data_IF_500449454680
#
_entry.id   IF_500449454680
#
_cell.length_a   1.000
_cell.length_b   1.000
_cell.length_c   1.000
_cell.angle_alpha   90.00
_cell.angle_beta   90.00
_cell.angle_gamma   90.00
#
_symmetry.space_group_name_H-M   'P 1'
#
loop_
_entity.id
_entity.type
_entity.pdbx_description
1 polymer ?
#
# COMPACT_ATOMS: atom_id res chain seq x y z
N UNK A 1 -29.88 7.22 -2.50
CA UNK A 1 -28.34 8.06 -2.13
C UNK A 1 -27.42 8.88 -3.14
N UNK A 2 -27.49 9.89 -3.07
CA UNK A 2 -26.80 10.94 -4.27
C UNK A 2 -25.54 10.13 -5.53
N UNK A 3 -25.09 9.47 -4.69
CA UNK A 3 -23.81 8.53 -5.15
C UNK A 3 -23.87 7.32 -5.38
N UNK A 4 -25.47 6.75 -5.58
CA UNK A 4 -25.99 5.35 -5.92
C UNK A 4 -25.11 4.22 -4.96
N UNK A 5 -24.34 4.32 -3.54
CA UNK A 5 -24.21 3.36 -3.12
C UNK A 5 -25.36 3.08 -2.01
N UNK A 6 -26.30 3.29 -1.55
CA UNK A 6 -27.35 3.04 -0.99
C UNK A 6 -27.98 1.48 -0.92
N UNK A 7 -27.72 0.35 -2.12
CA UNK A 7 -27.82 -0.70 -2.16
C UNK A 7 -26.52 -1.75 -2.35
N UNK A 8 -25.75 -0.93 -1.92
CA UNK A 8 -24.04 -1.59 -1.79
C UNK A 8 -23.91 -2.17 -0.29
N UNK A 9 -23.85 -3.54 -0.42
CA UNK A 9 -23.64 -4.40 0.58
C UNK A 9 -22.15 -4.25 1.46
N UNK A 10 -21.16 -4.56 0.55
CA UNK A 10 -19.82 -4.06 0.63
C UNK A 10 -19.05 -4.12 -0.53
N UNK A 11 -17.88 -3.54 -0.79
CA UNK A 11 -17.10 -3.15 -1.76
C UNK A 11 -15.95 -3.60 -1.33
N UNK A 12 -14.66 -3.86 -2.12
CA UNK A 12 -13.30 -4.13 -2.12
C UNK A 12 -12.51 -3.59 -2.39
N UNK A 13 -11.61 -3.54 -2.02
CA UNK A 13 -10.41 -2.38 -2.64
C UNK A 13 -9.00 -3.66 -2.18
N UNK A 14 -8.19 -3.73 -3.37
CA UNK A 14 -7.43 -4.58 -3.76
C UNK A 14 -6.68 -3.98 -4.77
N UNK A 15 -5.44 -4.77 -4.74
CA UNK A 15 -4.29 -4.31 -5.99
C UNK A 15 -2.82 -3.00 -5.22
N UNK A 16 -3.71 -2.40 -4.78
CA UNK A 16 -2.77 -1.33 -4.22
C UNK A 16 -3.27 -1.21 -2.71
N UNK A 17 -2.45 -0.71 -2.05
CA UNK A 17 -3.02 -0.03 -0.16
C UNK A 17 -3.88 0.91 -0.30
N UNK A 18 -4.71 0.98 0.36
CA UNK A 18 -6.11 2.06 1.20
C UNK A 18 -5.33 2.64 2.33
N UNK A 19 -5.48 3.62 2.79
CA UNK A 19 -5.29 4.54 3.80
C UNK A 19 -6.26 3.89 4.53
N UNK A 20 -6.02 4.21 5.96
CA UNK A 20 -6.81 3.69 7.49
C UNK A 20 -8.10 4.82 7.31
N UNK A 21 -7.55 6.13 7.02
CA UNK A 21 -8.64 7.20 6.96
C UNK A 21 -9.44 6.90 6.19
N UNK A 22 -9.07 6.75 4.44
CA UNK A 22 -10.44 6.68 3.85
C UNK A 22 -11.19 5.27 3.89
N UNK A 23 -10.62 4.06 4.78
CA UNK A 23 -11.39 3.25 5.40
C UNK A 23 -12.17 3.59 6.11
N UNK A 24 -11.45 4.27 7.09
CA UNK A 24 -12.49 5.00 8.56
C UNK A 24 -13.56 5.85 7.96
N UNK A 25 -13.67 6.68 7.11
CA UNK A 25 -14.69 7.57 6.04
C UNK A 25 -15.29 7.10 5.53
N UNK A 26 -15.07 5.93 4.55
CA UNK A 26 -16.13 5.22 3.76
C UNK A 26 -17.14 4.31 4.89
N UNK A 27 -16.68 3.98 5.70
CA UNK A 27 -17.42 3.19 6.72
C UNK A 27 -18.17 4.15 7.91
N UNK A 28 -17.48 5.17 7.85
CA UNK A 28 -18.37 5.90 8.90
C UNK A 28 -19.43 6.40 7.79
N UNK A 29 -19.54 6.53 6.91
CA UNK A 29 -20.91 7.00 5.83
C UNK A 29 -21.58 5.84 5.30
N UNK A 30 -21.28 4.88 6.08
CA UNK A 30 -22.04 3.36 6.23
C UNK A 30 -21.70 2.11 4.91
N UNK A 31 -20.29 2.41 4.23
CA UNK A 31 -20.11 2.23 2.73
C UNK A 31 -18.76 0.72 3.52
N UNK A 32 -19.29 -0.38 3.58
CA UNK A 32 -18.31 -1.53 4.25
C UNK A 32 -17.32 -1.70 3.36
N UNK A 33 -16.33 -1.01 2.91
CA UNK A 33 -14.88 -1.60 2.41
C UNK A 33 -14.07 -2.60 2.94
N UNK A 34 -13.87 -3.51 2.53
CA UNK A 34 -12.88 -4.94 3.10
C UNK A 34 -11.60 -4.72 1.87
N UNK A 35 -10.21 -4.79 2.54
CA UNK A 35 -9.16 -4.91 1.59
C UNK A 35 -8.94 -6.71 1.24
N UNK A 36 -8.96 -7.04 -0.23
CA UNK A 36 -8.37 -8.20 -0.36
C UNK A 36 -6.82 -7.79 -0.65
N UNK A 37 -5.79 -8.88 -0.83
CA UNK A 37 -4.65 -8.78 -1.62
C UNK A 37 -4.50 -10.08 -2.14
N UNK A 38 -3.81 -10.27 -3.37
CA UNK A 38 -3.34 -11.50 -4.04
C UNK A 38 -2.66 -10.65 -5.58
N UNK A 39 -2.71 -11.57 -6.23
CA UNK A 39 -1.66 -11.61 -7.58
C UNK A 39 -2.33 -12.58 -8.70
N UNK A 40 -1.83 -12.37 -9.89
CA UNK A 40 -1.79 -13.22 -10.93
C UNK A 40 -1.97 -14.61 -10.77
N UNK A 41 -0.97 -14.88 -10.31
CA UNK A 41 -0.33 -16.37 -9.64
C UNK A 41 -1.42 -17.02 -8.93
N UNK A 42 -2.06 -15.79 -7.58
CA UNK A 42 -3.39 -16.46 -7.12
C UNK A 42 -4.23 -16.47 -7.45
N UNK A 43 -4.71 -16.23 -8.84
CA UNK A 43 -6.11 -15.97 -9.79
C UNK A 43 -6.92 -15.02 -9.06
N UNK A 44 -6.16 -14.02 -8.64
CA UNK A 44 -6.79 -12.76 -8.26
C UNK A 44 -6.82 -12.05 -6.85
N UNK A 45 -7.20 -13.34 -5.74
CA UNK A 45 -7.44 -13.25 -4.56
C UNK A 45 -6.25 -14.35 -3.84
N UNK A 46 -5.55 -14.22 -2.92
CA UNK A 46 -5.07 -14.37 -2.24
C UNK A 46 -5.46 -14.43 -0.38
N UNK A 47 -5.69 -13.48 -0.23
CA UNK A 47 -6.79 -13.11 1.31
C UNK A 47 -8.04 -12.00 1.12
N UNK A 48 -8.61 -12.19 2.03
CA UNK A 48 -9.79 -11.26 1.96
C UNK A 48 -10.23 -11.00 3.75
N UNK A 49 -10.58 -9.49 3.95
CA UNK A 49 -10.76 -8.96 5.27
C UNK A 49 -12.37 -10.07 5.55
N UNK A 50 -12.69 -10.43 6.70
CA UNK A 50 -14.13 -10.72 6.74
C UNK A 50 -14.72 -9.72 6.63
N UNK A 51 -15.92 -9.79 6.57
CA UNK A 51 -17.58 -9.67 6.93
C UNK A 51 -17.53 -8.21 8.09
N UNK A 52 -16.82 -9.31 9.10
CA UNK A 52 -17.39 -8.84 10.16
C UNK A 52 -15.99 -8.11 11.30
N UNK A 53 -15.64 -7.20 12.03
CA UNK A 53 -14.40 -7.35 13.10
C UNK A 53 -12.89 -7.02 11.94
N UNK A 54 -13.26 -6.24 11.36
CA UNK A 54 -12.25 -5.39 10.08
C UNK A 54 -11.45 -5.33 11.33
N UNK A 55 -9.57 -5.36 10.64
CA UNK A 55 -8.22 -4.70 11.16
C UNK A 55 -7.98 -3.81 10.07
N UNK A 56 -7.78 -2.52 10.27
CA UNK A 56 -7.39 -1.53 9.90
C UNK A 56 -5.93 -2.06 9.87
N UNK A 57 -4.98 -1.64 8.53
CA UNK A 57 -3.74 -2.81 8.14
C UNK A 57 -3.55 -4.14 8.10
N UNK A 58 -4.36 -4.70 7.97
CA UNK A 58 -4.59 -6.19 7.85
C UNK A 58 -5.20 -6.60 6.56
N UNK A 59 -4.76 -7.21 5.53
CA UNK A 59 -5.40 -7.58 4.65
C UNK A 59 -6.15 -9.18 4.33
N UNK A 60 -6.26 -9.34 5.39
CA UNK A 60 -7.54 -9.89 6.28
C UNK A 60 -6.95 -11.68 5.91
N UNK A 61 -7.71 -13.18 5.96
CA UNK A 61 -7.61 -14.04 6.20
C UNK A 61 -7.36 -14.84 4.95
N UNK A 62 -6.97 -15.81 4.34
CA UNK A 62 -6.19 -17.30 3.23
C UNK A 62 -7.69 -17.03 2.85
N UNK A 63 -7.99 -17.22 1.87
CA UNK A 63 -9.29 -17.29 1.54
C UNK A 63 -9.38 -18.96 1.31
N UNK A 64 -10.44 -19.48 1.29
CA UNK A 64 -10.59 -21.23 1.54
C UNK A 64 -10.07 -22.25 0.73
N UNK A 65 -9.69 -23.01 1.02
CA UNK A 65 -8.59 -23.87 0.44
C UNK A 65 -6.86 -23.90 0.33
N UNK A 66 -6.22 -22.06 0.82
CA UNK A 66 -5.47 -21.53 0.68
C UNK A 66 -4.31 -21.68 1.86
N UNK A 67 -3.48 -22.37 1.91
CA UNK A 67 -2.52 -22.76 3.18
C UNK A 67 -1.11 -21.18 2.84
N UNK A 68 -0.96 -20.79 3.93
CA UNK A 68 -0.10 -19.73 4.09
C UNK A 68 0.84 -19.98 5.46
N UNK A 69 2.30 -19.13 4.98
CA UNK A 69 3.43 -19.96 6.03
C UNK A 69 4.18 -18.33 5.72
N UNK A 70 5.08 -18.28 6.72
CA UNK A 70 6.08 -17.56 6.07
C UNK A 70 7.01 -18.15 6.04
N UNK A 71 8.16 -17.65 5.09
CA UNK A 71 9.89 -18.16 4.90
C UNK A 71 10.22 -17.48 5.97
N UNK A 72 11.97 -17.90 5.95
CA UNK A 72 12.81 -17.16 7.23
C UNK A 72 12.67 -15.83 7.04
N UNK A 73 13.02 -15.06 5.79
CA UNK A 73 13.03 -14.15 5.44
C UNK A 73 12.20 -13.28 5.57
N UNK A 74 10.52 -13.82 6.16
CA UNK A 74 9.34 -13.13 6.21
C UNK A 74 8.92 -13.05 5.24
N UNK A 75 9.28 -13.71 4.01
CA UNK A 75 8.51 -13.69 2.59
C UNK A 75 6.77 -14.40 2.99
N UNK A 76 5.99 -13.96 2.14
CA UNK A 76 4.56 -15.03 2.11
C UNK A 76 4.67 -15.81 1.61
N UNK A 77 4.16 -16.98 1.72
CA UNK A 77 4.10 -18.33 0.93
C UNK A 77 2.72 -18.84 0.25
N UNK A 78 2.30 -19.00 -0.40
CA UNK A 78 1.20 -19.83 -0.45
C UNK A 78 0.86 -21.09 -1.03
N UNK A 79 0.13 -22.14 -0.70
CA UNK A 79 -0.30 -22.95 -1.38
C UNK A 79 -1.75 -23.25 -1.29
N UNK A 80 -2.67 -23.79 -2.39
CA UNK A 80 -3.76 -24.26 -2.80
C UNK A 80 -3.98 -24.52 -4.40
N UNK A 81 -5.35 -24.65 -4.57
CA UNK A 81 -6.23 -24.50 -5.65
C UNK A 81 -5.89 -23.24 -6.91
N UNK A 82 -6.23 -22.30 -6.25
CA UNK A 82 -6.11 -21.09 -6.96
C UNK A 82 -4.65 -20.54 -6.90
N UNK A 83 -3.62 -20.99 -6.68
CA UNK A 83 -2.07 -21.15 -7.62
C UNK A 83 -2.33 -21.67 -8.96
N UNK A 84 -1.40 -20.75 -9.85
CA UNK A 84 -1.43 -20.87 -10.66
C UNK A 84 -0.44 -22.19 -11.33
N UNK A 85 -0.41 -22.54 -12.50
CA UNK A 85 0.29 -23.78 -13.19
C UNK A 85 2.31 -23.28 -13.35
N UNK A 86 1.63 -22.06 -13.29
CA UNK A 86 3.48 -21.24 -14.18
C UNK A 86 3.01 -20.64 -15.19
N UNK A 87 4.40 -19.78 -15.21
CA UNK A 87 4.28 -18.37 -16.34
C UNK A 87 4.50 -19.31 -17.81
N UNK A 88 3.55 -19.01 -18.65
CA UNK A 88 3.68 -19.54 -20.26
C UNK A 88 4.94 -19.58 -20.73
N UNK A 89 5.31 -20.41 -21.70
CA UNK A 89 7.05 -20.92 -22.56
C UNK A 89 8.08 -20.51 -21.37
N UNK A 90 8.22 -20.09 -19.46
CA UNK A 90 8.68 -19.78 -18.89
C UNK A 90 9.20 -20.66 -17.48
N UNK A 91 9.47 -21.82 -18.15
CA UNK A 91 10.20 -22.41 -16.93
C UNK A 91 10.67 -22.20 -15.97
N UNK A 92 12.03 -21.39 -16.45
CA UNK A 92 12.63 -20.73 -15.31
C UNK A 92 12.17 -19.78 -14.06
N UNK A 93 11.15 -18.51 -14.77
CA UNK A 93 10.59 -18.09 -14.30
C UNK A 93 9.12 -18.58 -13.00
N UNK A 94 8.85 -19.95 -13.79
CA UNK A 94 8.00 -20.87 -12.94
C UNK A 94 8.80 -21.72 -11.63
N UNK A 95 9.87 -22.13 -11.95
CA UNK A 95 10.41 -23.04 -10.45
C UNK A 95 11.09 -21.79 -9.74
N UNK A 96 11.42 -20.70 -10.27
CA UNK A 96 11.96 -19.39 -9.30
C UNK A 96 10.11 -19.34 -8.39
N UNK A 97 9.47 -18.77 -8.87
CA UNK A 97 7.69 -18.71 -8.45
C UNK A 97 7.40 -19.51 -7.36
N UNK A 98 7.64 -20.91 -7.76
CA UNK A 98 6.96 -22.42 -6.95
C UNK A 98 8.38 -23.07 -6.66
N UNK A 99 8.20 -23.13 -5.80
CA UNK A 99 9.24 -23.92 -4.81
C UNK A 99 8.78 -24.90 -3.73
N UNK A 100 8.68 -26.09 -4.24
CA UNK A 100 8.79 -27.46 -2.91
C UNK A 100 6.60 -27.30 -3.05
N UNK A 101 6.06 -26.88 -3.83
CA UNK A 101 4.65 -26.72 -3.82
C UNK A 101 4.38 -25.62 -3.44
N UNK A 102 5.10 -24.48 -2.99
CA UNK A 102 4.46 -23.37 -2.71
C UNK A 102 4.99 -22.16 -3.58
N UNK A 103 4.09 -21.18 -3.77
CA UNK A 103 3.78 -19.61 -4.30
C UNK A 103 4.90 -18.95 -3.70
N UNK A 104 6.37 -18.74 -4.19
CA UNK A 104 6.95 -17.53 -3.24
C UNK A 104 6.19 -16.01 -4.07
N UNK A 105 5.82 -15.44 -2.86
CA UNK A 105 4.81 -13.95 -3.44
C UNK A 105 5.78 -13.05 -4.17
N UNK A 106 6.91 -12.88 -3.44
CA UNK A 106 7.84 -11.61 -3.37
C UNK A 106 7.78 -10.73 -2.19
N UNK A 107 6.49 -10.46 -1.80
CA UNK A 107 5.93 -10.10 -0.67
C UNK A 107 6.01 -10.57 0.87
N UNK A 108 6.37 -9.65 1.69
CA UNK A 108 7.07 -9.78 3.18
C UNK A 108 5.83 -9.19 3.80
N UNK A 109 5.68 -10.40 5.17
CA UNK A 109 4.45 -10.17 5.78
C UNK A 109 4.47 -10.38 7.13
N UNK A 110 3.99 -10.46 7.51
CA UNK A 110 3.39 -10.68 9.13
C UNK A 110 2.08 -11.65 9.58
N UNK A 111 1.87 -12.80 9.39
CA UNK A 111 0.72 -13.74 10.35
C UNK A 111 0.54 -13.09 12.19
N UNK A 112 -0.92 -12.21 12.03
CA UNK A 112 -1.32 -11.79 13.19
C UNK A 112 -1.90 -13.15 14.38
N UNK A 113 -2.48 -13.08 15.46
CA UNK A 113 -2.03 -13.97 16.24
C UNK A 113 -3.76 -14.44 16.12
N UNK A 114 -4.91 -13.72 15.13
CA UNK A 114 -6.01 -14.30 14.86
C UNK A 114 -5.63 -14.69 13.37
N UNK A 115 -4.76 -15.14 13.13
CA UNK A 115 -4.54 -15.79 11.74
C UNK A 115 -4.42 -14.82 10.46
N UNK A 116 -4.62 -13.54 10.64
CA UNK A 116 -4.76 -12.69 9.68
C UNK A 116 -3.32 -12.22 9.16
N UNK A 117 -3.62 -11.51 7.59
CA UNK A 117 -2.35 -11.52 7.27
C UNK A 117 -2.08 -10.18 7.62
N UNK A 118 -0.91 -9.12 7.75
CA UNK A 118 -0.18 -7.97 7.22
C UNK A 118 1.13 -8.08 6.36
N UNK A 119 0.62 -7.10 5.31
CA UNK A 119 1.60 -6.91 4.80
C UNK A 119 2.54 -5.84 5.15
N UNK A 120 4.02 -5.64 4.77
CA UNK A 120 5.11 -5.02 5.09
C UNK A 120 5.82 -4.36 4.13
N UNK A 121 6.09 -4.96 2.45
CA UNK A 121 6.69 -4.21 1.66
C UNK A 121 6.74 -5.57 0.76
N UNK A 122 7.26 -5.15 -0.78
CA UNK A 122 8.08 -6.40 -1.58
C UNK A 122 9.49 -6.33 -1.09
N UNK A 123 9.57 -7.41 -1.17
CA UNK A 123 11.20 -7.83 -0.61
C UNK A 123 12.14 -7.29 -1.47
N UNK A 124 12.05 -6.96 -2.45
CA UNK A 124 12.71 -6.23 -3.87
C UNK A 124 12.85 -4.87 -3.46
N UNK A 125 11.60 -4.60 -2.81
CA UNK A 125 11.45 -2.88 -2.73
C UNK A 125 11.76 -2.42 -1.08
N UNK A 126 12.11 -3.58 -0.32
CA UNK A 126 12.64 -2.95 1.54
C UNK A 126 14.38 -2.54 0.87
N UNK A 127 14.30 -1.04 1.57
CA UNK A 127 15.55 -0.15 1.51
C UNK A 127 16.41 -0.91 3.05
N UNK A 128 17.62 -1.49 2.92
CA UNK A 128 18.18 -1.09 4.04
C UNK A 128 19.61 -0.27 4.42
N UNK A 129 19.10 0.66 5.24
CA UNK A 129 20.10 1.73 5.56
C UNK A 129 21.21 1.72 6.09
N UNK A 130 22.07 1.97 5.98
CA UNK A 130 23.58 2.36 6.24
C UNK A 130 24.00 1.95 7.20
N UNK A 131 23.18 1.86 8.80
CA UNK A 131 22.79 1.30 10.00
C UNK A 131 22.29 -0.24 9.89
N UNK A 132 22.23 -0.86 8.70
CA UNK A 132 21.93 -2.07 8.60
C UNK A 132 19.92 -2.24 8.88
N UNK A 133 19.00 -0.96 9.14
CA UNK A 133 18.05 -1.07 9.45
C UNK A 133 16.98 -1.30 8.15
N UNK A 134 16.54 -2.50 8.12
CA UNK A 134 14.96 -2.44 7.16
C UNK A 134 14.04 -1.59 7.22
N UNK A 135 13.78 -0.88 6.01
CA UNK A 135 12.92 0.07 6.18
C UNK A 135 11.91 -0.17 4.75
N UNK A 136 10.62 0.05 4.67
CA UNK A 136 9.46 -0.42 3.98
C UNK A 136 9.42 1.21 3.31
N UNK A 137 9.59 1.69 2.12
CA UNK A 137 9.37 2.80 1.36
C UNK A 137 7.94 3.15 1.42
N UNK A 138 7.12 2.07 1.03
CA UNK A 138 5.84 2.08 0.85
C UNK A 138 5.09 2.50 1.93
N UNK A 139 5.51 2.07 3.26
CA UNK A 139 4.79 2.46 4.30
C UNK A 139 4.62 3.92 4.75
N UNK A 140 6.37 4.38 4.46
CA UNK A 140 6.80 6.04 4.50
C UNK A 140 5.84 6.81 3.23
N UNK A 141 5.72 6.33 2.24
CA UNK A 141 5.39 7.17 1.37
C UNK A 141 3.68 7.23 1.61
N UNK A 142 3.10 5.77 1.97
CA UNK A 142 1.52 6.22 2.22
C UNK A 142 0.94 7.10 3.25
N UNK A 143 2.12 6.82 4.16
CA UNK A 143 2.01 7.82 5.46
C UNK A 143 1.72 9.40 4.76
N UNK A 144 3.21 9.93 4.06
CA UNK A 144 2.97 11.51 3.42
C UNK A 144 2.11 11.64 2.67
N UNK A 145 1.90 10.64 1.41
CA UNK A 145 0.48 10.51 0.77
C UNK A 145 -0.55 10.92 1.66
N UNK A 146 -1.21 10.69 2.41
CA UNK A 146 -2.13 10.89 3.52
C UNK A 146 -2.61 12.63 3.41
N UNK A 147 -1.43 13.72 3.43
CA UNK A 147 -1.82 14.98 3.20
C UNK A 147 -2.05 15.44 2.08
N UNK A 148 -3.44 15.96 1.63
CA UNK A 148 -4.28 17.03 0.56
C UNK A 148 -3.53 17.65 -0.37
N UNK A 149 -2.01 18.06 -0.22
CA UNK A 149 -1.29 19.08 -0.54
C UNK A 149 -0.22 18.10 -1.33
N UNK A 150 -0.10 16.76 -1.31
CA UNK A 150 0.73 15.91 -1.47
C UNK A 150 0.04 14.61 -2.63
N UNK A 151 0.73 14.73 -3.82
CA UNK A 151 0.32 14.35 -4.90
C UNK A 151 0.96 12.44 -5.00
N UNK A 152 2.43 12.86 -4.64
CA UNK A 152 3.03 11.54 -4.92
C UNK A 152 4.33 11.91 -3.91
N UNK A 153 5.00 10.69 -3.83
CA UNK A 153 6.23 10.67 -2.96
C UNK A 153 7.08 9.35 -3.51
N UNK A 154 8.14 9.90 -3.27
CA UNK A 154 8.99 8.54 -3.46
C UNK A 154 10.44 8.80 -2.35
N UNK A 155 10.61 7.71 -1.77
CA UNK A 155 11.25 7.63 -0.75
C UNK A 155 12.68 7.17 -1.25
N UNK A 156 13.74 7.49 -1.05
CA UNK A 156 15.60 7.27 -0.80
C UNK A 156 16.00 7.06 0.34
N UNK A 157 16.63 5.82 0.78
CA UNK A 157 17.44 5.61 2.06
C UNK A 157 18.19 4.09 1.58
N UNK A 158 18.29 3.76 0.78
CA UNK A 158 19.10 2.47 0.13
C UNK A 158 20.18 2.83 0.62
N UNK A 159 21.22 2.32 1.64
CA UNK A 159 22.87 2.36 1.75
C UNK A 159 22.82 3.94 2.24
N UNK A 160 21.65 4.82 2.74
CA UNK A 160 22.03 6.00 3.01
C UNK A 160 21.90 6.24 4.95
N UNK A 161 22.72 7.11 5.27
CA UNK A 161 22.47 7.25 6.76
C UNK A 161 21.34 8.18 7.20
N UNK A 162 20.79 8.72 6.33
CA UNK A 162 19.11 9.18 6.33
C UNK A 162 18.49 8.39 5.73
N UNK A 163 16.86 9.18 5.63
CA UNK A 163 15.95 8.87 4.59
C UNK A 163 15.40 10.19 3.74
N UNK A 164 15.64 10.39 3.13
CA UNK A 164 15.22 11.18 1.76
C UNK A 164 13.36 10.82 1.30
N UNK A 165 13.16 12.09 0.76
CA UNK A 165 11.96 12.03 0.40
C UNK A 165 11.51 12.98 -1.11
N UNK A 166 11.57 12.50 -2.05
CA UNK A 166 11.36 13.52 -3.25
C UNK A 166 9.31 13.46 -3.40
N UNK A 167 9.04 15.01 -2.85
CA UNK A 167 7.57 14.90 -2.77
C UNK A 167 6.81 16.07 -4.06
N UNK A 168 6.10 15.52 -5.10
CA UNK A 168 5.48 16.15 -5.49
C UNK A 168 3.95 16.47 -5.43
N UNK A 169 3.73 17.97 -5.33
CA UNK A 169 2.70 18.76 -4.54
C UNK A 169 1.36 18.23 -5.53
N UNK A 170 0.09 18.43 -4.76
CA UNK A 170 -0.98 18.42 -5.29
C UNK A 170 -0.97 20.12 -6.51
N UNK A 171 -1.28 20.14 -7.03
CA UNK A 171 -1.35 21.81 -7.94
C UNK A 171 -2.23 22.38 -7.22
N UNK A 172 -3.75 21.93 -7.43
CA UNK A 172 -5.22 22.63 -7.54
C UNK A 172 -5.25 22.34 -6.00
N UNK A 173 -4.66 21.70 -4.95
CA UNK A 173 -5.46 21.87 -3.65
C UNK A 173 -4.21 22.75 -3.16
N UNK A 174 -2.66 22.85 -3.55
CA UNK A 174 -1.62 23.64 -3.31
C UNK A 174 -2.51 25.08 -4.33
N UNK A 175 -2.81 25.22 -5.00
CA UNK A 175 -3.25 26.52 -5.60
C UNK A 175 -4.44 26.96 -4.72
N UNK A 176 -5.01 26.30 -4.57
CA UNK A 176 -6.69 27.02 -3.57
C UNK A 176 -6.29 27.32 -2.21
N UNK A 177 -5.19 26.67 -1.75
CA UNK A 177 -5.14 26.79 -0.39
C UNK A 177 -4.12 28.37 -0.79
N UNK A 178 -2.93 28.39 -1.26
CA UNK A 178 -2.16 29.73 -1.73
C UNK A 178 -3.17 30.83 -1.93
N UNK A 179 -4.35 30.80 -2.55
CA UNK A 179 -5.28 31.63 -3.03
C UNK A 179 -5.92 32.28 -1.39
N UNK A 180 -5.95 31.70 -0.57
CA UNK A 180 -6.92 31.48 0.48
C UNK A 180 -5.87 31.99 1.53
N UNK A 181 -4.60 31.72 1.14
CA UNK A 181 -3.26 32.96 1.89
C UNK A 181 -3.18 34.49 1.00
N UNK A 182 -3.60 34.62 0.06
CA UNK A 182 -2.96 35.49 -0.64
C UNK A 182 -1.85 35.97 -1.42
N UNK A 183 -1.56 34.53 -1.46
CA UNK A 183 -0.05 34.32 -1.82
C UNK A 183 0.02 34.45 -3.55
N UNK A 184 0.58 35.38 -3.61
CA UNK A 184 0.98 36.15 -5.64
C UNK A 184 1.78 34.99 -5.98
N UNK A 185 1.84 34.30 -7.17
CA UNK A 185 2.78 33.46 -8.40
C UNK A 185 2.41 33.82 -9.22
N UNK A 186 3.58 33.28 -10.01
CA UNK A 186 3.01 33.74 -11.55
C UNK A 186 2.87 32.38 -12.36
N UNK A 187 3.77 31.20 -12.07
CA UNK A 187 3.64 29.89 -12.69
C UNK A 187 3.93 28.86 -11.25
N UNK A 188 3.41 27.69 -11.61
CA UNK A 188 3.20 26.39 -10.25
C UNK A 188 5.09 26.41 -9.75
N UNK A 189 6.04 26.61 -10.40
CA UNK A 189 7.43 26.65 -10.07
C UNK A 189 7.86 27.84 -8.74
N UNK A 190 7.27 28.84 -9.02
CA UNK A 190 7.45 29.84 -7.93
C UNK A 190 6.79 29.55 -6.95
N UNK A 191 5.60 29.27 -7.12
CA UNK A 191 4.28 28.78 -5.90
C UNK A 191 4.88 27.64 -5.15
N UNK A 192 5.84 26.64 -5.34
CA UNK A 192 6.20 25.10 -4.50
C UNK A 192 7.74 25.89 -4.29
N UNK A 193 8.47 26.84 -4.47
CA UNK A 193 9.74 27.54 -3.86
C UNK A 193 9.03 28.43 -3.01
N UNK A 194 7.83 28.62 -2.79
CA UNK A 194 7.46 29.79 -1.80
C UNK A 194 7.63 29.51 -0.34
N UNK A 195 8.21 30.17 0.44
CA UNK A 195 8.91 29.72 1.60
C UNK A 195 7.32 29.47 2.59
N UNK A 196 6.17 30.09 2.69
CA UNK A 196 5.07 29.68 3.08
C UNK A 196 4.30 28.18 2.69
N UNK A 197 5.08 27.88 1.49
CA UNK A 197 4.14 26.58 1.20
C UNK A 197 5.22 25.75 1.38
N UNK A 198 6.60 25.23 1.48
CA UNK A 198 7.52 24.88 2.15
C UNK A 198 7.35 24.38 3.55
N UNK A 199 7.19 25.59 4.06
CA UNK A 199 6.48 25.46 5.52
C UNK A 199 5.54 24.88 6.07
N UNK A 200 4.67 24.84 4.96
CA UNK A 200 3.35 24.02 5.32
C UNK A 200 3.82 22.46 4.73
N UNK A 201 4.61 22.32 3.62
CA UNK A 201 4.50 20.95 3.03
C UNK A 201 5.76 20.46 4.34
N UNK A 202 6.45 21.16 4.57
CA UNK A 202 7.80 20.22 5.88
C UNK A 202 6.58 20.27 7.22
N UNK A 203 5.53 20.32 7.42
CA UNK A 203 4.39 20.25 8.88
C UNK A 203 3.75 18.90 7.96
N UNK A 204 3.32 18.43 6.91
CA UNK A 204 2.78 17.45 6.43
C UNK A 204 4.20 16.23 6.32
N UNK A 205 5.30 16.51 6.53
CA UNK A 205 6.07 15.31 5.89
C UNK A 205 6.75 14.80 7.40
#
# INVERSE_FOLDING_TARGET
SYLGLGRVSFGISAAAPISEDLLGFMRGIGVNIREAWGMSETSGVGTIQPSWGMCDGRIGKPVAGVETKLAEDGEVLFRGPTIFKGYYKNPKATAEALQEGWLHTGDVGRIEADGSLSLIDRKKDIMINAAGKNLSPALIENVIKASPFIKEVVVAADRRPYVAALVQLDMDTVRLWAEGQGIAYTMFRSLAEHPQVQELIEKEV
#
